data_IF_874099914556
#
_entry.id   IF_874099914556
#
_cell.length_a   1.000
_cell.length_b   1.000
_cell.length_c   1.000
_cell.angle_alpha   90.00
_cell.angle_beta   90.00
_cell.angle_gamma   90.00
#
_symmetry.space_group_name_H-M   'P 1'
#
loop_
_entity.id
_entity.type
_entity.pdbx_description
1 polymer ?
#
# COMPACT_ATOMS: atom_id res chain seq x y z
N UNK A 1 23.71 27.09 -90.70
CA UNK A 1 23.63 26.03 -89.66
C UNK A 1 23.08 26.73 -88.82
N UNK A 2 22.08 26.97 -87.94
CA UNK A 2 20.64 27.59 -87.65
C UNK A 2 20.79 26.58 -85.35
N UNK A 3 21.37 27.56 -85.13
CA UNK A 3 21.13 26.96 -83.47
C UNK A 3 20.18 27.66 -82.37
N UNK A 4 19.20 27.01 -82.80
CA UNK A 4 17.88 27.06 -81.67
C UNK A 4 17.93 27.09 -80.28
N UNK A 5 18.99 27.56 -79.45
CA UNK A 5 18.72 27.87 -78.20
C UNK A 5 17.32 27.70 -77.39
N UNK A 6 16.99 26.63 -77.37
CA UNK A 6 15.31 26.73 -76.56
C UNK A 6 15.24 27.88 -75.05
N UNK A 7 14.16 28.54 -74.96
CA UNK A 7 13.92 29.00 -73.45
C UNK A 7 13.31 27.71 -73.05
N UNK A 8 13.75 27.73 -71.35
CA UNK A 8 13.54 27.04 -70.33
C UNK A 8 12.13 27.72 -69.92
N UNK A 9 10.82 26.30 -70.04
CA UNK A 9 9.57 26.63 -69.55
C UNK A 9 9.83 27.43 -68.63
N UNK A 10 8.61 28.52 -68.41
CA UNK A 10 8.28 28.75 -66.87
C UNK A 10 7.37 27.77 -65.92
N UNK A 11 8.16 27.11 -64.97
CA UNK A 11 7.68 25.94 -64.37
C UNK A 11 6.50 26.50 -63.45
N UNK A 12 5.55 26.87 -63.60
CA UNK A 12 4.12 27.43 -63.18
C UNK A 12 4.04 26.28 -62.32
N UNK A 13 3.49 26.63 -60.68
CA UNK A 13 2.45 25.88 -59.88
C UNK A 13 2.60 24.31 -59.46
N UNK A 14 3.53 23.92 -58.84
CA UNK A 14 2.71 22.97 -57.56
C UNK A 14 3.47 24.13 -56.29
N UNK A 15 2.42 25.16 -55.99
CA UNK A 15 2.56 25.65 -54.92
C UNK A 15 1.76 24.14 -53.95
N UNK A 16 2.51 22.92 -53.91
CA UNK A 16 1.82 21.62 -53.00
C UNK A 16 0.92 22.27 -51.67
N UNK A 17 0.21 22.53 -51.60
CA UNK A 17 -0.93 22.75 -50.83
C UNK A 17 -0.48 22.31 -49.15
N UNK A 18 0.00 23.22 -48.75
CA UNK A 18 0.33 23.44 -47.40
C UNK A 18 -0.36 23.36 -46.05
N UNK A 19 -1.81 23.27 -46.62
CA UNK A 19 -3.15 23.95 -46.05
C UNK A 19 -4.02 22.46 -45.74
N UNK A 20 -3.63 21.76 -44.61
CA UNK A 20 -4.58 21.24 -43.77
C UNK A 20 -4.10 19.75 -43.33
N UNK A 21 -3.49 19.88 -42.02
CA UNK A 21 -3.48 18.94 -41.33
C UNK A 21 -3.34 19.22 -40.33
N UNK A 22 -3.31 20.89 -40.40
CA UNK A 22 -3.23 21.52 -38.49
C UNK A 22 -4.63 21.40 -37.73
N UNK A 23 -6.02 21.74 -38.52
CA UNK A 23 -6.96 21.57 -37.59
C UNK A 23 -7.42 20.16 -36.88
N UNK A 24 -7.17 19.11 -37.77
CA UNK A 24 -7.17 17.89 -37.02
C UNK A 24 -5.94 16.99 -36.36
N UNK A 25 -5.17 17.98 -36.81
CA UNK A 25 -3.75 17.74 -35.40
C UNK A 25 -3.79 18.09 -34.28
N UNK A 26 -4.54 19.79 -34.27
CA UNK A 26 -5.01 20.26 -32.70
C UNK A 26 -6.05 19.76 -32.16
N UNK A 27 -6.99 19.05 -32.77
CA UNK A 27 -8.05 18.62 -31.71
C UNK A 27 -6.98 17.06 -31.30
N UNK A 28 -6.73 16.68 -31.86
CA UNK A 28 -6.21 15.11 -31.44
C UNK A 28 -4.90 15.23 -30.29
N UNK A 29 -4.32 16.43 -30.30
CA UNK A 29 -3.39 16.98 -29.43
C UNK A 29 -4.03 17.52 -27.91
N UNK A 30 -5.15 18.18 -28.03
CA UNK A 30 -6.30 18.64 -27.19
C UNK A 30 -6.96 17.40 -26.55
N UNK A 31 -7.47 16.55 -26.46
CA UNK A 31 -7.95 14.72 -26.62
C UNK A 31 -7.48 14.41 -25.85
N UNK A 32 -5.32 14.06 -26.20
CA UNK A 32 -4.01 13.52 -25.91
C UNK A 32 -4.05 14.64 -24.65
N UNK A 33 -4.05 15.60 -24.51
CA UNK A 33 -3.91 16.37 -23.25
C UNK A 33 -4.63 16.34 -22.18
N UNK A 34 -6.16 16.22 -22.49
CA UNK A 34 -7.25 16.09 -21.65
C UNK A 34 -7.17 14.47 -20.99
N UNK A 35 -6.89 13.83 -21.67
CA UNK A 35 -6.29 11.71 -21.05
C UNK A 35 -5.16 12.63 -20.47
N UNK A 36 -4.39 13.14 -20.51
CA UNK A 36 -2.85 12.99 -19.91
C UNK A 36 -3.36 14.03 -18.49
N UNK A 37 -4.34 14.97 -18.34
CA UNK A 37 -4.77 15.99 -17.50
C UNK A 37 -5.54 14.50 -16.70
N UNK A 38 -6.20 13.91 -17.04
CA UNK A 38 -7.16 12.61 -15.80
C UNK A 38 -6.04 11.94 -15.84
N UNK A 39 -4.69 11.38 -16.25
CA UNK A 39 -4.15 10.43 -15.55
C UNK A 39 -2.92 11.26 -14.59
N UNK A 40 -2.72 12.18 -14.64
CA UNK A 40 -2.44 13.09 -14.01
C UNK A 40 -3.30 13.28 -12.81
N UNK A 41 -4.35 13.91 -12.67
CA UNK A 41 -5.75 13.86 -11.44
C UNK A 41 -5.19 12.34 -10.41
N UNK A 42 -5.44 11.17 -11.55
CA UNK A 42 -5.35 9.89 -10.68
C UNK A 42 -4.63 9.66 -10.16
N UNK A 43 -3.09 10.09 -10.47
CA UNK A 43 -1.69 9.97 -9.71
C UNK A 43 -1.43 10.40 -8.72
N UNK A 44 -2.23 12.27 -8.74
CA UNK A 44 -2.54 12.91 -7.40
C UNK A 44 -3.29 12.80 -6.24
N UNK A 45 -4.68 11.76 -6.76
CA UNK A 45 -5.74 11.35 -5.70
C UNK A 45 -4.62 10.27 -4.86
N UNK A 46 -4.12 9.80 -6.14
CA UNK A 46 -3.47 8.38 -5.37
C UNK A 46 -2.25 8.69 -4.71
N UNK A 47 -1.76 9.88 -4.52
CA UNK A 47 -0.61 10.17 -4.02
C UNK A 47 -1.11 10.64 -2.18
N UNK A 48 -1.68 11.61 -2.88
CA UNK A 48 -2.65 12.60 -1.59
C UNK A 48 -3.33 11.46 -0.51
N UNK A 49 -4.07 10.49 -1.06
CA UNK A 49 -5.04 9.35 -0.50
C UNK A 49 -3.67 8.41 0.30
N UNK A 50 -2.36 8.08 -0.06
CA UNK A 50 -1.10 7.29 0.21
C UNK A 50 -0.64 8.69 1.70
N UNK A 51 -0.39 9.18 1.24
CA UNK A 51 0.07 10.49 2.44
C UNK A 51 -1.11 10.74 3.42
N UNK A 52 -2.06 11.04 3.33
CA UNK A 52 -3.23 10.87 4.30
C UNK A 52 -3.62 9.48 4.97
N UNK A 53 -3.30 8.78 4.25
CA UNK A 53 -2.97 6.81 5.03
C UNK A 53 -2.25 6.68 5.71
N UNK A 54 -0.82 7.24 5.60
CA UNK A 54 0.55 7.29 5.99
C UNK A 54 0.23 8.06 7.74
N UNK A 55 -0.17 9.43 7.28
CA UNK A 55 -0.18 9.76 8.88
C UNK A 55 -1.49 10.02 9.62
N UNK A 56 -2.58 9.41 8.81
CA UNK A 56 -3.72 8.83 9.80
C UNK A 56 -3.19 7.41 10.49
N UNK A 57 -2.55 6.54 9.89
CA UNK A 57 -2.22 5.45 10.57
C UNK A 57 -1.19 5.58 11.36
N UNK A 58 -0.13 6.92 11.37
CA UNK A 58 0.56 6.84 12.63
C UNK A 58 -0.31 7.58 13.68
N UNK A 59 -0.95 8.24 13.67
CA UNK A 59 -2.09 9.30 14.19
C UNK A 59 -2.83 7.82 14.88
N UNK A 60 -3.57 7.22 14.36
CA UNK A 60 -4.24 6.05 14.91
C UNK A 60 -3.34 4.90 15.79
N UNK A 61 -2.12 4.66 15.39
CA UNK A 61 -1.04 4.16 16.20
C UNK A 61 -0.47 4.71 17.23
N UNK A 62 -0.31 6.14 17.19
CA UNK A 62 -0.37 7.14 18.69
C UNK A 62 -1.11 7.06 19.38
N UNK A 63 -2.76 7.08 19.15
CA UNK A 63 -3.94 6.94 19.48
C UNK A 63 -3.85 5.88 20.20
N UNK A 64 -3.76 4.25 19.80
CA UNK A 64 -3.83 3.03 20.40
C UNK A 64 -2.32 3.13 21.51
N UNK A 65 -1.42 3.81 21.11
CA UNK A 65 -0.33 3.43 22.38
C UNK A 65 -0.56 4.41 23.12
N UNK A 66 -1.01 5.44 23.40
CA UNK A 66 -1.66 6.50 24.16
C UNK A 66 -3.10 5.98 25.09
N UNK A 67 -4.20 4.99 24.59
CA UNK A 67 -4.60 4.31 24.94
C UNK A 67 -4.10 3.15 26.14
N UNK A 68 -3.33 2.19 24.93
CA UNK A 68 -2.08 1.21 25.70
C UNK A 68 -2.17 1.72 27.04
N UNK A 69 -1.26 2.96 27.56
CA UNK A 69 -0.28 3.31 28.09
C UNK A 69 -1.06 3.72 29.63
N UNK A 70 -2.70 4.02 29.22
CA UNK A 70 -3.75 4.74 30.25
C UNK A 70 -4.10 3.60 30.97
N UNK A 71 -4.43 2.86 29.92
CA UNK A 71 -5.11 1.37 30.52
C UNK A 71 -4.11 0.53 31.65
N UNK A 72 -2.87 0.61 31.05
CA UNK A 72 -1.73 0.08 31.54
C UNK A 72 -1.63 0.84 33.01
N UNK A 73 -1.67 2.24 32.93
CA UNK A 73 -1.42 3.04 34.05
C UNK A 73 -2.24 2.81 34.88
N UNK A 74 -4.01 2.68 34.42
CA UNK A 74 -4.91 2.02 35.89
C UNK A 74 -4.94 0.60 35.94
N UNK A 75 -4.37 -0.19 35.14
CA UNK A 75 -4.09 -1.73 35.81
C UNK A 75 -2.83 -1.41 37.02
N UNK A 76 -1.82 -0.49 37.02
CA UNK A 76 -0.97 -1.05 37.91
C UNK A 76 -1.78 -0.30 39.09
N UNK A 77 -2.04 1.39 38.73
CA UNK A 77 -2.66 1.97 40.12
C UNK A 77 -3.28 1.56 41.13
N UNK A 78 -4.39 1.57 40.56
CA UNK A 78 -5.87 1.39 40.83
C UNK A 78 -5.10 -0.34 42.26
N UNK A 79 -4.30 -1.23 41.53
CA UNK A 79 -4.38 -2.33 42.77
C UNK A 79 -3.52 -1.96 43.58
N UNK A 80 -2.57 -1.40 43.35
CA UNK A 80 -1.50 -0.43 44.61
C UNK A 80 -2.20 0.41 45.82
N UNK A 81 -3.16 0.98 44.84
CA UNK A 81 -3.94 2.08 46.04
C UNK A 81 -4.65 1.19 46.69
N UNK A 82 -5.36 -0.01 46.01
CA UNK A 82 -6.58 -1.15 47.02
C UNK A 82 -5.30 -1.76 47.91
N UNK A 83 -4.51 -2.40 47.34
CA UNK A 83 -3.25 -2.68 48.84
C UNK A 83 -2.99 -1.86 49.63
N UNK A 84 -2.70 -0.68 49.17
CA UNK A 84 -2.38 0.46 50.54
C UNK A 84 -2.94 0.81 51.44
N UNK A 85 -4.86 0.84 50.81
CA UNK A 85 -6.31 1.07 52.13
C UNK A 85 -6.10 -0.46 52.80
N UNK A 86 -6.15 -1.48 52.18
CA UNK A 86 -7.21 -2.67 52.84
C UNK A 86 -6.04 -3.21 53.84
N UNK A 87 -6.14 -3.35 55.06
CA UNK A 87 -4.94 -4.12 56.49
C UNK A 87 -4.67 -5.58 55.91
N UNK A 88 -5.59 -6.28 54.92
CA UNK A 88 -4.92 -7.79 54.70
C UNK A 88 -4.14 -7.87 53.29
N UNK A 89 -3.37 -6.83 53.16
CA UNK A 89 -2.66 -6.66 51.74
C UNK A 89 -2.28 -8.09 51.35
N UNK A 90 -1.65 -9.05 51.72
CA UNK A 90 -1.75 -10.17 50.71
C UNK A 90 -3.32 -11.14 49.74
N UNK A 91 -4.08 -11.15 50.55
CA UNK A 91 -5.76 -11.68 50.17
C UNK A 91 -5.70 -10.81 48.91
N UNK A 92 -5.93 -9.39 49.16
CA UNK A 92 -6.12 -7.98 48.07
C UNK A 92 -5.03 -8.33 46.98
N UNK A 93 -3.82 -8.53 47.19
CA UNK A 93 -2.92 -8.84 45.89
C UNK A 93 -3.32 -10.25 45.41
N UNK A 94 -3.76 -11.17 45.88
CA UNK A 94 -3.95 -12.46 45.30
C UNK A 94 -5.29 -12.32 44.59
N UNK A 95 -6.16 -11.44 44.79
CA UNK A 95 -7.67 -11.32 44.16
C UNK A 95 -7.16 -10.32 42.86
N UNK A 96 -6.60 -9.65 42.78
CA UNK A 96 -6.14 -8.52 41.57
C UNK A 96 -4.55 -9.63 41.00
N UNK A 97 -3.88 -10.25 41.67
CA UNK A 97 -3.39 -11.57 40.33
C UNK A 97 -4.54 -12.27 39.82
N UNK A 98 -4.98 -12.79 40.56
CA UNK A 98 -6.75 -13.69 39.87
C UNK A 98 -7.32 -12.76 38.89
N UNK A 99 -8.03 -11.78 38.94
CA UNK A 99 -8.41 -11.04 38.23
C UNK A 99 -7.60 -10.81 37.09
N UNK A 100 -6.49 -10.60 36.91
CA UNK A 100 -5.20 -10.51 35.94
C UNK A 100 -5.27 -11.80 34.45
N UNK A 101 -5.19 -12.80 35.48
CA UNK A 101 -4.93 -14.08 34.77
C UNK A 101 -6.41 -14.44 34.32
N UNK A 102 -7.38 -14.37 34.79
CA UNK A 102 -8.89 -14.58 34.32
C UNK A 102 -8.81 -13.57 33.03
N UNK A 103 -8.65 -12.05 33.14
CA UNK A 103 -8.64 -11.18 31.66
C UNK A 103 -7.79 -11.60 31.12
N UNK A 104 -6.18 -12.03 31.51
CA UNK A 104 -5.19 -12.45 30.49
C UNK A 104 -5.96 -13.32 29.63
N UNK A 105 -6.82 -15.03 30.00
CA UNK A 105 -6.75 -15.81 29.25
C UNK A 105 -8.24 -15.49 29.10
N UNK A 106 -9.13 -14.84 28.79
CA UNK A 106 -10.21 -14.34 28.17
C UNK A 106 -9.65 -13.78 26.47
N UNK A 107 -8.15 -12.54 26.93
CA UNK A 107 -7.89 -12.04 25.58
C UNK A 107 -6.94 -12.73 24.96
N UNK A 108 -6.60 -14.39 25.15
CA UNK A 108 -5.64 -15.25 25.07
C UNK A 108 -6.88 -15.96 23.73
N UNK A 109 -7.92 -16.35 24.62
CA UNK A 109 -9.08 -17.13 23.82
C UNK A 109 -9.78 -16.51 22.74
N UNK A 110 -9.85 -15.31 22.72
CA UNK A 110 -10.45 -14.18 21.62
C UNK A 110 -9.83 -13.98 20.63
N UNK A 111 -8.51 -13.85 21.31
CA UNK A 111 -7.01 -13.72 20.59
C UNK A 111 -6.88 -15.09 19.33
N UNK A 112 -7.39 -16.05 19.97
CA UNK A 112 -6.67 -17.37 19.23
C UNK A 112 -8.14 -17.85 18.01
N UNK A 113 -9.26 -17.25 18.69
CA UNK A 113 -10.75 -17.17 18.15
C UNK A 113 -10.92 -16.36 16.86
N UNK A 114 -10.46 -15.20 16.66
CA UNK A 114 -9.99 -14.59 16.00
C UNK A 114 -8.37 -14.32 14.61
N UNK A 115 -7.81 -15.62 15.49
CA UNK A 115 -6.27 -15.67 14.33
C UNK A 115 -6.78 -16.49 13.43
N UNK A 116 -6.87 -15.78 12.37
CA UNK A 116 -6.86 -16.44 11.04
C UNK A 116 -6.20 -16.92 10.61
N UNK A 117 -4.79 -17.58 10.98
CA UNK A 117 -3.74 -17.65 10.53
C UNK A 117 -3.75 -18.64 9.12
N UNK A 118 -3.87 -17.79 8.24
CA UNK A 118 -3.97 -18.48 6.82
C UNK A 118 -2.69 -18.06 5.89
N UNK A 119 -1.94 -19.00 5.79
CA UNK A 119 -0.44 -18.48 5.06
C UNK A 119 -0.83 -18.07 3.65
N UNK A 120 -0.24 -16.66 3.42
CA UNK A 120 -1.06 -15.90 1.88
C UNK A 120 -0.41 -16.17 0.96
N UNK A 121 -1.45 -16.57 0.22
CA UNK A 121 -1.85 -18.11 -0.94
C UNK A 121 -0.27 -17.56 -2.17
N UNK A 122 0.25 -15.84 -2.09
CA UNK A 122 1.15 -16.05 -2.98
C UNK A 122 2.86 -16.71 -1.97
N UNK A 123 2.82 -16.95 -0.59
CA UNK A 123 4.24 -17.42 0.47
C UNK A 123 3.44 -19.44 0.10
N UNK A 124 2.69 -19.69 -0.22
CA UNK A 124 2.32 -21.18 0.05
C UNK A 124 2.68 -21.48 -1.63
N UNK A 125 2.41 -20.78 -2.79
CA UNK A 125 2.60 -21.08 -3.96
C UNK A 125 4.36 -20.94 -4.29
N UNK A 126 5.07 -19.65 -3.61
CA UNK A 126 6.26 -20.10 -3.65
C UNK A 126 7.13 -20.84 -2.58
N UNK A 127 6.63 -21.43 -1.98
CA UNK A 127 7.05 -22.61 -1.11
C UNK A 127 7.10 -23.74 -1.75
N UNK A 128 5.61 -24.23 -2.53
CA UNK A 128 5.83 -24.84 -3.81
C UNK A 128 6.51 -25.17 -4.65
N UNK A 129 6.87 -23.66 -5.11
CA UNK A 129 7.69 -23.87 -6.61
C UNK A 129 9.05 -24.24 -5.90
N UNK A 130 9.86 -23.47 -4.44
CA UNK A 130 10.81 -23.88 -3.96
C UNK A 130 11.07 -25.40 -3.85
N UNK A 131 10.03 -25.94 -3.02
CA UNK A 131 10.37 -27.28 -2.99
C UNK A 131 10.22 -28.09 -4.02
N UNK A 132 9.67 -28.08 -4.96
CA UNK A 132 9.78 -28.56 -6.50
C UNK A 132 11.30 -28.41 -6.96
N UNK A 133 11.76 -27.15 -7.27
CA UNK A 133 13.14 -26.68 -7.17
C UNK A 133 14.04 -27.89 -6.22
N UNK A 134 14.15 -27.98 -5.11
CA UNK A 134 15.18 -28.35 -4.11
C UNK A 134 15.14 -30.31 -4.57
N UNK A 135 13.75 -30.72 -4.62
CA UNK A 135 13.46 -31.99 -4.99
C UNK A 135 14.05 -32.64 -6.47
N UNK A 136 14.01 -31.58 -7.46
CA UNK A 136 14.95 -31.69 -8.90
C UNK A 136 16.20 -31.87 -8.77
N UNK A 137 17.09 -30.93 -8.03
CA UNK A 137 18.18 -30.95 -7.28
C UNK A 137 18.52 -32.46 -6.91
N UNK A 138 18.57 -32.62 -5.56
CA UNK A 138 18.50 -33.74 -5.65
C UNK A 138 18.50 -35.34 -6.48
N UNK A 139 17.35 -34.86 -7.21
CA UNK A 139 17.10 -36.24 -8.50
C UNK A 139 18.27 -35.84 -9.56
N UNK A 140 19.08 -34.88 -9.86
CA UNK A 140 19.67 -34.53 -10.99
C UNK A 140 21.12 -34.47 -10.39
N UNK A 141 21.51 -34.98 -8.85
CA UNK A 141 22.68 -35.01 -8.66
C UNK A 141 23.11 -36.58 -8.14
N UNK A 142 22.30 -37.43 -8.10
CA UNK A 142 22.44 -38.68 -8.40
C UNK A 142 22.32 -39.67 -9.34
N UNK A 143 23.08 -39.20 -10.42
CA UNK A 143 23.65 -39.74 -12.18
C UNK A 143 24.68 -39.33 -11.87
#
# INVERSE_FOLDING_TARGET
MANTRRVPHLRMATIEREKRPRVRGLMASVISDAQRLVALEFALAKQEAKELAKDNAIAAGLMAFGGLLIVLAILVAVPVLVIMLVPWRWEAAAVWVAAYVVIGLVLVLVGKARMRIGLPPRTVESLKENKEWALRRVRSNGR
#
